data_IF_793962373071
#
_entry.id   IF_793962373071
#
_cell.length_a   1.000
_cell.length_b   1.000
_cell.length_c   1.000
_cell.angle_alpha   90.00
_cell.angle_beta   90.00
_cell.angle_gamma   90.00
#
_symmetry.space_group_name_H-M   'P 1'
#
loop_
_entity.id
_entity.type
_entity.pdbx_description
1 polymer ?
#
# COMPACT_ATOMS: atom_id res chain seq x y z
N UNK A 1 30.34 12.15 -7.72
CA UNK A 1 29.00 11.66 -7.21
C UNK A 1 27.77 10.63 -7.13
N UNK A 2 28.51 10.23 -8.45
CA UNK A 2 27.66 9.56 -9.50
C UNK A 2 27.64 7.78 -8.99
N UNK A 3 28.61 7.71 -8.16
CA UNK A 3 28.59 6.25 -7.25
C UNK A 3 27.55 5.71 -6.49
N UNK A 4 26.79 6.40 -6.13
CA UNK A 4 26.20 6.05 -4.36
C UNK A 4 25.04 5.69 -4.36
N UNK A 5 24.60 5.86 -5.56
CA UNK A 5 22.79 5.02 -5.62
C UNK A 5 22.21 4.02 -6.41
N UNK A 6 23.47 3.71 -7.30
CA UNK A 6 23.70 2.33 -7.44
C UNK A 6 23.62 1.47 -6.55
N UNK A 7 23.94 1.57 -5.24
CA UNK A 7 24.00 0.82 -3.92
C UNK A 7 22.75 0.97 -3.17
N UNK A 8 21.83 2.25 -3.70
CA UNK A 8 19.97 1.29 -1.97
C UNK A 8 19.61 0.32 -3.21
N UNK A 9 19.90 0.17 -4.39
CA UNK A 9 19.49 -1.42 -4.63
C UNK A 9 20.72 -2.58 -5.22
N UNK A 10 21.66 -2.49 -4.38
CA UNK A 10 22.78 -2.98 -4.53
C UNK A 10 23.05 -4.10 -3.99
N UNK A 11 22.06 -5.36 -3.47
CA UNK A 11 22.25 -6.53 -3.02
C UNK A 11 23.32 -7.57 -3.50
N UNK A 12 24.46 -7.48 -2.61
CA UNK A 12 25.92 -7.64 -3.23
C UNK A 12 25.48 -9.32 -3.05
N UNK A 13 25.11 -10.04 -4.06
CA UNK A 13 24.93 -11.93 -3.83
C UNK A 13 26.74 -12.38 -3.79
N UNK A 14 26.42 -12.89 -3.23
CA UNK A 14 27.80 -14.19 -3.27
C UNK A 14 26.91 -15.78 -3.49
N UNK A 15 27.16 -16.29 -4.58
CA UNK A 15 26.08 -17.49 -4.55
C UNK A 15 27.55 -18.67 -4.73
N UNK A 16 27.15 -19.72 -3.94
CA UNK A 16 27.69 -21.27 -3.68
C UNK A 16 26.77 -21.86 -4.49
N UNK A 17 26.99 -22.26 -5.54
CA UNK A 17 25.73 -23.48 -5.97
C UNK A 17 26.71 -24.88 -6.19
N UNK A 18 25.66 -25.77 -5.22
CA UNK A 18 26.03 -27.12 -5.26
C UNK A 18 24.52 -28.30 -5.63
N UNK A 19 24.44 -28.88 -6.71
CA UNK A 19 23.02 -29.38 -7.42
C UNK A 19 22.17 -30.10 -6.81
N UNK A 20 21.02 -30.41 -6.94
CA UNK A 20 20.27 -31.54 -6.92
C UNK A 20 18.48 -31.13 -7.42
N UNK A 21 17.86 -32.36 -7.77
CA UNK A 21 16.89 -32.22 -8.40
C UNK A 21 15.45 -31.93 -7.40
N UNK A 22 13.94 -31.56 -8.02
CA UNK A 22 13.37 -30.92 -7.59
C UNK A 22 12.30 -32.07 -7.48
N UNK A 23 11.45 -30.97 -6.43
CA UNK A 23 9.79 -31.65 -6.31
C UNK A 23 8.98 -29.91 -5.99
N UNK A 24 7.72 -30.50 -6.57
CA UNK A 24 7.09 -28.91 -6.79
C UNK A 24 6.42 -28.32 -5.29
N UNK A 25 6.76 -27.47 -5.06
CA UNK A 25 5.83 -26.78 -4.34
C UNK A 25 5.30 -25.29 -4.94
N UNK A 26 4.23 -24.64 -4.81
CA UNK A 26 3.85 -23.88 -5.55
C UNK A 26 4.48 -22.51 -5.01
N UNK A 27 5.16 -21.19 -6.07
CA UNK A 27 5.50 -20.15 -6.45
C UNK A 27 4.77 -18.90 -5.10
N UNK A 28 3.44 -19.63 -4.84
CA UNK A 28 2.71 -18.70 -3.61
C UNK A 28 3.48 -19.08 -2.32
N UNK A 29 3.78 -20.15 -1.98
CA UNK A 29 4.56 -20.23 -0.38
C UNK A 29 5.64 -19.80 -0.58
N UNK A 30 6.43 -19.34 -1.22
CA UNK A 30 7.92 -19.16 -0.90
C UNK A 30 7.86 -17.67 -1.32
N UNK A 31 6.96 -17.10 -1.68
CA UNK A 31 6.66 -15.68 -1.86
C UNK A 31 5.75 -15.01 -0.52
N UNK A 32 4.73 -15.65 -0.24
CA UNK A 32 4.26 -15.34 1.38
C UNK A 32 4.96 -15.81 2.63
N UNK A 33 6.06 -17.03 2.29
CA UNK A 33 7.02 -17.01 3.30
C UNK A 33 8.25 -16.43 3.35
N UNK A 34 8.60 -15.96 2.50
CA UNK A 34 9.86 -14.80 2.51
C UNK A 34 8.89 -13.34 3.21
N UNK A 35 7.79 -12.83 2.32
CA UNK A 35 7.03 -11.48 2.63
C UNK A 35 6.94 -11.60 4.05
N UNK A 36 6.31 -12.96 4.84
CA UNK A 36 6.47 -12.73 6.36
C UNK A 36 7.47 -12.51 7.12
N UNK A 37 8.57 -13.14 6.61
CA UNK A 37 9.88 -12.75 7.88
C UNK A 37 10.61 -11.67 7.26
N UNK A 38 10.03 -11.28 6.24
CA UNK A 38 10.65 -9.60 5.71
C UNK A 38 9.65 -8.50 7.04
N UNK A 39 8.34 -9.01 6.78
CA UNK A 39 7.57 -8.16 7.36
C UNK A 39 7.48 -8.34 9.35
N UNK A 40 8.06 -9.59 9.43
CA UNK A 40 8.49 -9.41 10.73
C UNK A 40 9.47 -9.17 11.74
N UNK A 41 10.74 -8.31 10.19
CA UNK A 41 11.96 -7.97 10.99
C UNK A 41 12.57 -9.35 11.00
N UNK A 42 12.96 -10.22 10.49
CA UNK A 42 13.89 -11.41 10.55
C UNK A 42 14.75 -11.14 10.46
N UNK A 43 15.98 -11.49 10.73
CA UNK A 43 17.18 -11.31 10.08
C UNK A 43 17.99 -12.24 9.95
N UNK A 44 17.96 -13.36 9.93
CA UNK A 44 17.85 -14.16 9.56
C UNK A 44 16.85 -15.84 9.36
N UNK A 45 16.34 -16.01 8.25
CA UNK A 45 15.42 -17.24 8.11
C UNK A 45 15.83 -18.21 6.96
N UNK A 46 15.32 -19.35 7.34
CA UNK A 46 15.26 -20.41 6.52
C UNK A 46 14.05 -20.48 5.22
N UNK A 47 14.52 -20.65 3.84
CA UNK A 47 13.29 -20.85 3.10
C UNK A 47 13.37 -22.21 2.52
N UNK A 48 12.75 -22.85 1.62
CA UNK A 48 12.37 -24.43 0.64
C UNK A 48 12.34 -23.64 -0.53
N UNK A 49 13.57 -23.89 -1.14
CA UNK A 49 14.02 -23.35 -2.25
C UNK A 49 14.29 -24.23 -3.55
N UNK A 50 13.46 -24.50 -3.86
CA UNK A 50 12.83 -25.24 -5.22
C UNK A 50 13.30 -24.75 -6.66
N UNK A 51 14.28 -24.43 -7.17
CA UNK A 51 14.72 -24.60 -8.46
C UNK A 51 14.09 -23.44 -9.24
N UNK A 52 13.15 -23.02 -8.99
CA UNK A 52 12.33 -21.94 -10.45
C UNK A 52 12.36 -20.35 -10.48
N UNK A 53 12.93 -19.56 -8.87
CA UNK A 53 13.04 -18.55 -9.36
C UNK A 53 13.79 -17.82 -8.06
N UNK A 54 15.03 -17.21 -8.79
CA UNK A 54 16.15 -16.49 -7.63
C UNK A 54 15.11 -16.17 -6.25
N UNK A 55 15.33 -16.12 -5.57
CA UNK A 55 15.05 -15.36 -4.33
C UNK A 55 15.49 -14.08 -4.26
N UNK A 56 16.00 -13.13 -5.62
CA UNK A 56 16.15 -11.96 -6.15
C UNK A 56 14.65 -12.14 -6.77
N UNK A 57 14.32 -12.96 -7.53
CA UNK A 57 12.96 -12.43 -8.12
C UNK A 57 11.17 -12.31 -7.03
N UNK A 58 11.87 -13.20 -5.88
CA UNK A 58 10.61 -13.16 -4.70
C UNK A 58 10.64 -11.70 -4.08
N UNK A 59 12.01 -11.35 -3.89
CA UNK A 59 12.44 -10.10 -3.61
C UNK A 59 11.85 -9.12 -4.53
N UNK A 60 12.22 -9.15 -6.09
CA UNK A 60 11.51 -8.10 -6.54
C UNK A 60 9.90 -8.22 -6.92
N UNK A 61 9.26 -8.76 -6.41
CA UNK A 61 8.09 -9.20 -6.66
C UNK A 61 7.14 -9.12 -5.29
N UNK A 62 8.23 -8.86 -3.85
CA UNK A 62 7.79 -8.25 -2.52
C UNK A 62 8.22 -6.99 -2.93
N UNK A 63 8.76 -6.03 -3.57
CA UNK A 63 9.23 -4.80 -3.76
C UNK A 63 8.38 -4.21 -4.41
N UNK A 64 7.35 -4.74 -5.34
CA UNK A 64 6.20 -4.48 -6.60
C UNK A 64 5.23 -4.43 -5.26
N UNK A 65 4.70 -4.54 -4.24
CA UNK A 65 3.81 -4.51 -3.29
C UNK A 65 3.97 -4.01 -2.25
N UNK A 66 5.07 -4.08 -1.80
CA UNK A 66 5.42 -3.24 -0.35
C UNK A 66 6.93 -2.08 -0.11
N UNK A 67 6.47 -1.26 -0.77
CA UNK A 67 7.43 0.08 -1.39
C UNK A 67 8.24 0.11 0.15
N UNK A 68 7.70 0.34 1.62
CA UNK A 68 8.03 0.44 2.44
C UNK A 68 9.14 -0.36 2.74
N UNK A 69 8.56 -1.67 2.85
CA UNK A 69 9.73 -2.85 2.99
C UNK A 69 11.05 -3.10 2.33
N UNK A 70 10.89 -2.98 0.96
CA UNK A 70 11.60 -2.95 0.22
C UNK A 70 12.65 -1.51 0.58
N UNK A 71 12.08 -0.56 0.94
CA UNK A 71 13.14 0.93 1.12
C UNK A 71 13.82 0.12 2.70
N UNK A 72 13.05 -0.31 3.63
CA UNK A 72 13.57 -1.08 4.87
C UNK A 72 14.77 -1.77 4.55
N UNK A 73 15.42 -2.25 3.54
CA UNK A 73 16.28 -3.74 3.50
C UNK A 73 17.52 -2.71 2.91
N UNK A 74 18.68 -2.60 4.04
CA UNK A 74 20.10 -2.32 3.74
C UNK A 74 20.60 -3.12 2.87
N UNK A 75 20.34 -4.72 3.30
CA UNK A 75 21.62 -5.84 2.39
C UNK A 75 20.66 -7.03 2.69
N UNK A 76 20.84 -8.06 1.98
CA UNK A 76 20.67 -9.27 1.95
C UNK A 76 21.07 -10.10 1.20
N UNK A 77 21.65 -11.10 1.43
CA UNK A 77 22.32 -12.07 1.28
C UNK A 77 21.95 -13.47 1.60
N UNK A 78 22.23 -14.67 0.92
CA UNK A 78 21.63 -15.36 1.10
C UNK A 78 22.74 -17.25 0.66
N UNK A 79 22.61 -17.91 1.24
CA UNK A 79 23.42 -19.02 1.37
C UNK A 79 22.65 -20.58 0.94
N UNK A 80 22.71 -21.16 -0.05
CA UNK A 80 21.79 -22.42 -0.55
C UNK A 80 22.54 -23.52 -0.43
N UNK A 81 21.43 -24.32 0.58
CA UNK A 81 22.38 -25.92 0.36
C UNK A 81 20.96 -26.69 0.15
N UNK A 82 21.26 -27.60 -0.91
CA UNK A 82 20.37 -28.72 -1.22
C UNK A 82 19.38 -28.23 -1.58
N UNK A 83 17.90 -28.04 -0.97
CA UNK A 83 16.46 -27.53 -1.29
C UNK A 83 16.07 -26.50 -0.57
N UNK A 84 17.38 -26.32 0.57
CA UNK A 84 16.75 -24.69 1.74
C UNK A 84 17.87 -23.55 1.11
N UNK A 85 17.21 -22.44 1.35
CA UNK A 85 18.44 -21.42 1.77
C UNK A 85 18.41 -20.58 2.99
N UNK A 86 19.33 -20.21 3.39
CA UNK A 86 19.44 -19.39 4.76
C UNK A 86 19.32 -17.82 3.91
N UNK A 87 18.46 -17.03 4.34
CA UNK A 87 18.62 -15.23 4.00
C UNK A 87 19.05 -14.80 5.27
N UNK A 88 19.78 -14.09 5.08
CA UNK A 88 20.13 -12.90 6.38
C UNK A 88 19.64 -11.50 5.97
N UNK A 89 19.11 -10.90 6.30
CA UNK A 89 18.88 -9.72 6.40
C UNK A 89 19.18 -8.80 7.00
N UNK A 90 19.52 -7.36 6.76
CA UNK A 90 20.22 -6.03 7.56
C UNK A 90 18.68 -4.90 7.20
N UNK A 91 18.50 -4.65 8.30
CA UNK A 91 17.40 -3.27 7.62
C UNK A 91 18.04 -2.41 7.99
N UNK A 92 17.25 -1.00 7.83
CA UNK A 92 17.46 0.21 8.33
C UNK A 92 17.32 0.47 9.52
N UNK A 93 16.28 -0.15 10.56
CA UNK A 93 15.79 -0.14 11.65
C UNK A 93 15.65 -1.63 12.33
N UNK A 94 15.55 -1.56 13.32
CA UNK A 94 15.50 -2.43 13.81
C UNK A 94 14.21 -3.12 14.16
N UNK A 95 13.52 -4.33 14.58
CA UNK A 95 12.14 -4.35 14.85
C UNK A 95 11.90 -3.77 16.50
N UNK A 96 12.60 -3.45 16.96
CA UNK A 96 11.69 -2.82 18.37
C UNK A 96 11.36 -0.97 17.72
N UNK A 97 12.46 -0.68 17.22
CA UNK A 97 12.51 0.72 16.04
C UNK A 97 11.03 0.66 15.53
N UNK A 98 10.93 -0.51 14.83
CA UNK A 98 9.83 -0.10 13.94
C UNK A 98 8.57 -0.55 15.01
N UNK A 99 8.14 -1.27 15.95
CA UNK A 99 7.45 -1.23 16.90
C UNK A 99 7.08 0.10 16.99
N UNK A 100 8.14 0.79 18.06
CA UNK A 100 8.26 2.63 17.77
C UNK A 100 7.64 3.15 16.98
N UNK A 101 7.89 3.15 15.51
CA UNK A 101 7.46 3.74 14.98
C UNK A 101 5.80 3.74 14.22
N UNK A 102 5.51 2.22 14.61
CA UNK A 102 4.43 2.31 14.41
C UNK A 102 3.22 2.62 15.64
N UNK A 103 3.41 2.69 16.32
CA UNK A 103 2.89 3.18 18.25
C UNK A 103 2.90 4.74 17.78
N UNK A 104 4.24 5.61 17.42
CA UNK A 104 4.23 6.79 17.17
C UNK A 104 3.24 7.47 16.40
N UNK A 105 3.67 6.73 15.13
CA UNK A 105 2.84 6.99 13.76
C UNK A 105 1.11 6.83 14.08
N UNK A 106 0.97 6.31 14.65
CA UNK A 106 -0.49 5.27 14.89
C UNK A 106 -0.84 6.75 16.12
N UNK A 107 -0.14 7.30 16.89
CA UNK A 107 -0.54 8.26 17.77
C UNK A 107 -0.80 9.95 17.55
N UNK A 108 0.18 9.95 16.17
CA UNK A 108 0.31 11.46 15.62
C UNK A 108 -1.04 11.01 14.14
N UNK A 109 -1.11 10.38 14.12
CA UNK A 109 -1.68 10.38 12.94
C UNK A 109 -3.69 10.19 13.63
N UNK A 110 -4.11 9.77 14.84
CA UNK A 110 -4.77 9.70 15.62
C UNK A 110 -5.49 11.13 16.03
N UNK A 111 -4.10 11.71 16.23
CA UNK A 111 -4.38 13.61 16.74
C UNK A 111 -4.32 14.59 15.99
N UNK A 112 -4.18 14.38 14.64
CA UNK A 112 -4.30 15.26 13.40
C UNK A 112 -5.38 14.42 12.49
N UNK A 113 -5.49 13.41 12.29
CA UNK A 113 -6.45 13.27 11.42
C UNK A 113 -8.20 12.82 11.89
N UNK A 114 -9.22 13.83 11.82
CA UNK A 114 -10.81 13.43 12.02
C UNK A 114 -11.26 12.74 11.08
N UNK A 115 -12.54 12.05 11.85
CA UNK A 115 -13.36 11.01 11.06
C UNK A 115 -14.21 11.78 10.23
N UNK A 116 -14.03 13.23 10.07
CA UNK A 116 -14.94 14.27 8.99
C UNK A 116 -14.03 14.31 7.71
N UNK A 117 -12.98 14.13 7.64
CA UNK A 117 -11.36 14.48 6.71
C UNK A 117 -12.06 13.75 5.85
N UNK A 118 -12.34 14.26 4.59
CA UNK A 118 -12.46 13.73 3.09
C UNK A 118 -10.45 13.33 2.98
N UNK A 119 -10.49 12.99 1.39
CA UNK A 119 -9.17 12.26 1.50
C UNK A 119 -8.22 13.16 1.01
N UNK A 120 -8.88 14.24 0.45
CA UNK A 120 -7.67 15.44 -0.13
C UNK A 120 -7.12 15.59 1.30
N UNK A 121 -8.38 16.39 2.18
CA UNK A 121 -8.14 17.18 3.85
C UNK A 121 -6.93 16.08 4.35
N UNK A 122 -7.10 14.90 3.99
CA UNK A 122 -5.89 14.11 4.63
C UNK A 122 -4.61 13.89 4.81
N UNK A 123 -4.47 14.20 3.13
CA UNK A 123 -3.21 14.39 2.47
C UNK A 123 -2.59 15.40 3.05
N UNK A 124 -3.49 16.52 2.11
CA UNK A 124 -2.63 17.74 3.01
C UNK A 124 -2.84 18.39 4.11
N UNK A 125 -3.29 17.64 5.08
CA UNK A 125 -2.89 17.49 7.23
C UNK A 125 -1.46 16.41 7.08
N UNK A 126 -1.56 15.91 6.15
CA UNK A 126 0.03 14.93 6.83
C UNK A 126 0.91 15.57 5.72
N UNK A 127 0.86 15.87 4.78
CA UNK A 127 1.89 17.12 3.81
C UNK A 127 2.37 18.29 4.85
N UNK A 128 1.10 18.76 5.31
CA UNK A 128 2.14 19.82 6.15
C UNK A 128 2.48 19.84 7.39
N UNK A 129 1.97 18.47 8.51
CA UNK A 129 2.47 17.95 9.42
C UNK A 129 4.27 17.57 9.05
N UNK A 130 4.17 16.79 8.06
CA UNK A 130 5.68 16.32 7.83
C UNK A 130 6.60 17.78 7.52
N UNK A 131 6.19 18.93 6.69
CA UNK A 131 6.93 19.81 6.22
C UNK A 131 6.92 21.06 7.62
N UNK A 132 6.07 21.00 8.75
CA UNK A 132 6.24 21.69 10.23
C UNK A 132 6.90 21.56 11.08
N UNK A 133 7.47 19.56 10.85
CA UNK A 133 7.72 18.90 12.00
C UNK A 133 9.56 18.20 11.50
N UNK A 134 9.43 18.16 10.64
CA UNK A 134 10.82 17.70 9.92
C UNK A 134 11.83 18.89 9.11
N UNK A 135 12.93 18.76 9.70
CA UNK A 135 13.91 19.56 8.77
C UNK A 135 15.07 18.77 7.79
N UNK A 136 15.17 19.15 6.40
CA UNK A 136 16.38 17.95 5.61
C UNK A 136 17.53 17.84 6.49
N UNK A 137 17.98 16.32 6.27
CA UNK A 137 19.43 15.91 6.77
C UNK A 137 20.34 16.46 5.33
N UNK A 138 21.11 17.44 5.34
CA UNK A 138 22.20 17.58 4.45
C UNK A 138 23.39 16.57 4.40
N UNK A 139 23.82 16.33 6.08
CA UNK A 139 24.75 15.20 6.30
C UNK A 139 24.65 13.95 5.34
N UNK A 140 22.90 13.50 5.03
CA UNK A 140 22.41 11.71 4.78
C UNK A 140 22.34 10.67 5.55
N UNK A 141 22.83 11.41 6.72
CA UNK A 141 22.90 10.42 7.90
C UNK A 141 21.63 9.45 8.39
N UNK A 142 20.12 10.98 8.56
CA UNK A 142 18.82 10.38 9.03
C UNK A 142 18.18 10.31 7.32
N UNK A 143 18.06 8.91 7.32
CA UNK A 143 17.41 8.26 5.85
C UNK A 143 16.29 7.18 6.34
N UNK A 144 15.39 7.22 7.77
CA UNK A 144 14.36 6.61 7.75
C UNK A 144 13.39 6.96 8.52
N UNK A 145 12.78 6.05 9.12
CA UNK A 145 11.54 7.06 9.76
C UNK A 145 11.56 7.09 11.53
N UNK A 146 12.60 6.02 11.97
CA UNK A 146 12.97 6.57 13.01
C UNK A 146 13.63 7.67 13.81
N UNK A 147 14.71 7.66 12.55
CA UNK A 147 15.73 9.30 12.89
C UNK A 147 14.81 9.85 12.58
N UNK A 148 13.66 10.08 11.69
CA UNK A 148 12.75 11.70 11.34
C UNK A 148 12.00 12.13 12.37
N UNK A 149 11.50 11.07 13.19
CA UNK A 149 10.72 10.78 14.81
C UNK A 149 11.31 11.26 15.83
N UNK A 150 12.49 11.13 16.15
CA UNK A 150 13.69 10.77 17.10
C UNK A 150 14.32 12.16 17.07
N UNK A 151 14.77 12.49 15.90
CA UNK A 151 15.82 13.54 15.76
C UNK A 151 14.96 15.03 15.03
N UNK A 152 13.88 14.79 14.49
CA UNK A 152 13.32 16.14 13.44
C UNK A 152 14.18 16.01 12.39
N UNK A 153 15.25 15.20 12.23
CA UNK A 153 15.83 15.41 10.65
C UNK A 153 15.29 14.17 9.50
N UNK A 154 15.52 14.29 8.07
CA UNK A 154 15.31 13.33 7.38
C UNK A 154 15.74 13.51 6.06
N UNK A 155 16.28 13.11 5.03
CA UNK A 155 16.37 12.70 3.94
C UNK A 155 15.23 12.47 3.26
N UNK A 156 14.79 12.90 2.19
CA UNK A 156 14.01 12.33 0.67
C UNK A 156 13.69 11.47 1.34
N UNK A 157 14.04 10.35 1.22
CA UNK A 157 13.73 9.04 1.74
C UNK A 157 13.06 8.40 3.22
N UNK A 158 13.25 9.63 4.08
CA UNK A 158 13.34 9.23 5.29
C UNK A 158 11.62 10.35 5.41
N UNK A 159 11.40 11.17 4.41
CA UNK A 159 9.81 12.06 4.14
C UNK A 159 8.84 10.79 3.52
N UNK A 160 9.63 10.59 2.35
CA UNK A 160 8.64 9.40 1.61
C UNK A 160 8.36 8.44 2.21
N UNK A 161 9.16 7.90 3.02
CA UNK A 161 8.82 6.08 3.86
C UNK A 161 7.88 6.71 5.25
N UNK A 162 8.24 7.79 5.78
CA UNK A 162 6.76 8.44 6.62
C UNK A 162 5.59 8.92 5.88
N UNK A 163 5.61 9.54 4.86
CA UNK A 163 4.58 9.93 4.34
C UNK A 163 3.65 8.64 3.97
N UNK A 164 4.42 7.70 3.31
CA UNK A 164 3.83 6.71 3.04
C UNK A 164 2.95 5.69 4.07
N UNK A 165 3.49 5.43 5.31
CA UNK A 165 3.17 5.06 6.54
C UNK A 165 1.70 5.95 7.25
N UNK A 166 1.92 7.38 7.37
CA UNK A 166 0.82 7.99 8.08
C UNK A 166 -0.42 8.03 6.79
N UNK A 167 0.34 8.00 5.51
CA UNK A 167 -1.20 8.26 4.69
C UNK A 167 -1.87 6.76 4.43
N UNK A 168 -0.78 5.82 4.93
CA UNK A 168 -1.47 4.41 5.01
C UNK A 168 -2.47 3.85 6.50
N UNK A 169 -1.96 4.97 7.24
CA UNK A 169 -3.17 4.91 8.37
C UNK A 169 -3.83 5.81 8.65
N UNK A 170 -3.95 6.68 7.61
CA UNK A 170 -5.30 7.79 7.47
C UNK A 170 -5.43 7.17 6.39
N UNK A 171 -5.82 6.00 6.06
CA UNK A 171 -6.90 5.03 4.24
C UNK A 171 -6.68 5.88 3.58
N UNK A 172 -5.31 6.46 3.09
CA UNK A 172 -5.23 6.61 1.32
C UNK A 172 -4.25 5.79 0.83
N UNK A 173 -4.83 5.07 -0.20
CA UNK A 173 -3.73 4.57 -0.86
C UNK A 173 -2.73 5.47 -1.78
N UNK A 174 -1.34 5.05 -1.30
CA UNK A 174 -0.30 5.49 -1.44
C UNK A 174 0.93 4.63 -2.11
N UNK A 175 1.61 4.96 -2.76
CA UNK A 175 2.98 4.28 -3.45
C UNK A 175 4.35 5.18 -3.14
N UNK A 176 5.54 4.90 -3.12
CA UNK A 176 7.01 5.06 -2.68
C UNK A 176 7.71 5.56 -4.12
N UNK A 177 8.01 6.38 -4.94
CA UNK A 177 8.62 6.55 -6.10
C UNK A 177 10.11 7.06 -5.46
N UNK A 178 10.85 6.05 -5.94
CA UNK A 178 12.15 5.97 -6.76
C UNK A 178 12.72 6.40 -7.74
N UNK A 179 13.48 7.51 -7.89
CA UNK A 179 13.88 7.93 -8.99
C UNK A 179 15.15 9.47 -8.82
N UNK A 180 15.10 9.96 -9.95
CA UNK A 180 16.27 11.11 -9.27
C UNK A 180 15.05 12.96 -10.06
N UNK A 181 16.20 13.35 -9.22
CA UNK A 181 15.23 15.23 -9.47
C UNK A 181 16.55 15.78 -9.82
N UNK A 182 16.86 16.42 -11.41
CA UNK A 182 17.90 16.70 -11.78
C UNK A 182 19.35 15.62 -11.92
N UNK A 183 19.46 14.66 -11.79
CA UNK A 183 20.41 13.89 -11.68
C UNK A 183 20.71 13.36 -10.32
N UNK A 184 20.15 14.08 -9.58
CA UNK A 184 19.86 13.30 -8.13
C UNK A 184 19.36 12.41 -7.65
N UNK A 185 19.19 11.26 -7.08
CA UNK A 185 18.43 10.09 -5.89
C UNK A 185 17.82 11.06 -5.32
N UNK A 186 16.39 10.50 -6.03
CA UNK A 186 15.23 11.60 -5.21
C UNK A 186 14.18 10.10 -4.86
N UNK A 187 13.59 9.98 -3.48
CA UNK A 187 12.47 9.21 -3.36
C UNK A 187 11.25 10.52 -2.80
N UNK A 188 10.06 10.60 -3.43
CA UNK A 188 8.75 10.64 -3.36
C UNK A 188 7.63 9.89 -3.12
N UNK A 189 6.27 10.75 -2.87
CA UNK A 189 4.65 9.65 -3.18
C UNK A 189 4.06 9.71 -4.29
N UNK A 190 3.20 8.38 -4.41
CA UNK A 190 2.26 9.02 -5.17
C UNK A 190 1.16 8.67 -4.37
N UNK A 191 0.24 9.83 -4.14
CA UNK A 191 -1.22 9.39 -3.36
C UNK A 191 -2.62 9.20 -4.37
N UNK A 192 -3.87 8.06 -4.50
CA UNK A 192 -4.91 8.20 -4.46
C UNK A 192 -5.91 8.86 -3.90
N UNK A 193 -6.14 9.70 -5.24
CA UNK A 193 -7.43 10.64 -4.87
C UNK A 193 -8.46 10.74 -5.33
N UNK A 194 -9.58 10.31 -5.82
CA UNK A 194 -11.01 10.23 -6.07
C UNK A 194 -10.81 9.58 -7.46
N UNK A 195 -9.84 8.39 -7.10
CA UNK A 195 -9.72 6.86 -8.32
C UNK A 195 -8.81 8.02 -9.18
N UNK A 196 -7.81 8.72 -8.96
CA UNK A 196 -6.82 8.99 -9.89
C UNK A 196 -5.25 9.40 -8.96
N UNK A 197 -4.23 8.94 -10.07
CA UNK A 197 -3.19 8.76 -9.18
C UNK A 197 -2.30 10.54 -9.30
N UNK A 198 -2.08 10.92 -8.29
CA UNK A 198 -0.83 12.10 -8.14
C UNK A 198 -0.01 12.16 -7.34
N UNK A 199 1.07 12.83 -7.93
CA UNK A 199 2.63 13.07 -6.89
C UNK A 199 2.46 13.82 -6.03
N UNK A 200 3.02 13.33 -4.61
CA UNK A 200 3.26 13.96 -3.72
C UNK A 200 4.75 13.88 -2.83
N UNK A 201 5.62 15.57 -3.21
CA UNK A 201 6.86 14.99 -2.78
C UNK A 201 6.56 16.51 -1.48
N UNK A 202 6.66 15.79 -0.70
CA UNK A 202 6.93 16.39 0.60
C UNK A 202 8.19 17.11 0.92
N UNK A 203 9.33 16.52 0.64
CA UNK A 203 10.47 16.68 0.78
C UNK A 203 10.57 18.51 -0.08
N UNK A 204 10.22 18.49 -0.94
CA UNK A 204 9.97 19.47 -2.04
C UNK A 204 8.77 20.46 -1.60
N UNK A 205 8.21 20.41 -1.14
CA UNK A 205 6.37 20.76 -0.74
C UNK A 205 7.27 21.55 0.48
N UNK A 206 7.97 21.76 1.11
CA UNK A 206 8.69 22.17 2.16
C UNK A 206 9.27 23.60 2.02
N UNK A 207 10.03 23.45 0.90
CA UNK A 207 11.17 24.57 0.65
C UNK A 207 10.38 25.15 -0.45
N UNK A 208 9.87 24.78 -1.27
CA UNK A 208 8.93 24.99 -2.72
C UNK A 208 7.47 25.52 -2.73
N UNK A 209 7.00 25.81 -1.19
CA UNK A 209 5.74 26.51 -1.21
C UNK A 209 4.57 25.36 -1.68
N UNK A 210 4.53 24.18 -1.33
CA UNK A 210 3.71 23.26 -2.46
C UNK A 210 3.80 22.91 -3.29
N UNK A 211 4.56 23.17 -4.48
CA UNK A 211 4.49 23.37 -5.60
C UNK A 211 4.81 22.01 -6.25
N UNK A 212 4.82 20.96 -5.72
CA UNK A 212 4.57 19.28 -5.88
C UNK A 212 3.74 18.79 -4.96
N UNK A 213 2.56 19.34 -4.86
CA UNK A 213 1.68 18.96 -4.23
C UNK A 213 0.35 18.47 -4.98
N UNK A 214 0.23 17.21 -4.89
CA UNK A 214 -1.03 16.54 -6.29
C UNK A 214 -0.97 17.20 -7.57
N UNK A 215 0.52 16.80 -8.64
CA UNK A 215 1.05 17.20 -9.61
C UNK A 215 0.57 15.98 -10.28
N UNK A 216 0.61 15.69 -11.72
CA UNK A 216 0.85 14.65 -13.07
C UNK A 216 2.36 14.38 -13.03
N UNK A 217 2.44 13.89 -14.12
CA UNK A 217 3.53 12.96 -14.81
C UNK A 217 4.50 14.23 -15.54
N UNK A 218 3.72 15.06 -16.47
CA UNK A 218 3.96 16.22 -17.37
C UNK A 218 4.96 17.00 -16.30
N UNK A 219 4.00 17.48 -15.10
CA UNK A 219 4.79 18.80 -14.18
C UNK A 219 6.23 18.49 -13.62
N UNK A 220 5.98 17.57 -12.94
CA UNK A 220 7.09 16.40 -12.70
C UNK A 220 8.17 16.17 -13.55
N UNK A 221 7.85 16.38 -14.30
CA UNK A 221 9.29 15.50 -15.78
C UNK A 221 9.39 16.94 -16.72
N UNK A 222 8.21 17.98 -16.55
CA UNK A 222 9.21 18.90 -16.55
C UNK A 222 10.35 19.86 -15.62
N UNK A 223 9.76 19.46 -14.39
CA UNK A 223 11.02 20.24 -13.29
C UNK A 223 11.98 19.05 -13.36
N UNK A 224 12.26 18.30 -14.00
CA UNK A 224 13.36 17.47 -14.00
C UNK A 224 13.57 16.58 -12.95
N UNK A 225 12.39 15.69 -12.89
CA UNK A 225 11.93 14.23 -12.14
C UNK A 225 12.11 14.00 -13.63
N UNK A 226 12.89 12.24 -12.88
CA UNK A 226 12.57 11.27 -13.80
C UNK A 226 12.50 9.16 -12.94
N UNK A 227 11.70 9.05 -13.31
CA UNK A 227 11.95 7.08 -12.70
C UNK A 227 11.08 6.65 -13.78
N UNK A 228 11.47 5.33 -13.50
CA UNK A 228 10.51 4.28 -14.14
C UNK A 228 9.61 3.95 -14.36
N UNK A 229 9.02 4.64 -15.62
CA UNK A 229 7.09 4.55 -15.23
C UNK A 229 6.70 3.77 -15.80
N UNK A 230 6.93 2.30 -16.13
CA UNK A 230 6.29 1.24 -16.29
C UNK A 230 5.91 0.40 -14.57
N UNK A 231 6.69 1.22 -13.81
CA UNK A 231 6.26 0.19 -12.22
C UNK A 231 5.76 1.29 -11.19
N UNK A 232 4.94 2.12 -12.01
CA UNK A 232 4.18 2.87 -11.62
C UNK A 232 2.89 3.33 -11.88
N UNK A 233 1.87 3.69 -11.25
CA UNK A 233 0.37 4.23 -11.84
C UNK A 233 0.72 5.72 -12.82
N UNK A 234 0.00 5.99 -13.92
CA UNK A 234 0.05 7.30 -14.30
C UNK A 234 -0.62 8.13 -13.35
N UNK A 235 0.08 9.54 -13.69
CA UNK A 235 -0.58 10.68 -13.29
C UNK A 235 -0.91 11.37 -13.85
N UNK A 236 -2.00 11.87 -14.67
CA UNK A 236 -2.69 12.37 -16.16
C UNK A 236 -2.74 13.40 -16.18
N UNK A 237 -3.18 14.29 -14.93
CA UNK A 237 -3.59 15.56 -14.39
C UNK A 237 -3.04 15.71 -13.04
N UNK A 238 -3.09 17.27 -13.03
CA UNK A 238 -3.23 18.09 -11.46
C UNK A 238 -4.20 18.43 -10.85
N UNK A 239 -4.06 17.91 -9.55
CA UNK A 239 -4.96 18.40 -9.07
C UNK A 239 -5.48 19.89 -8.98
N UNK A 240 -6.26 20.28 -9.54
CA UNK A 240 -7.19 21.60 -9.18
C UNK A 240 -7.49 21.46 -8.36
N UNK A 241 -7.28 22.74 -7.06
CA UNK A 241 -8.36 22.95 -6.31
C UNK A 241 -9.59 23.01 -6.67
N UNK A 242 -10.96 22.43 -6.87
CA UNK A 242 -11.87 22.61 -7.76
C UNK A 242 -12.89 23.30 -6.58
N UNK A 243 -12.61 24.36 -6.12
CA UNK A 243 -13.21 25.39 -5.66
C UNK A 243 -14.59 25.30 -6.27
N UNK A 244 -14.44 25.41 -7.60
CA UNK A 244 -15.79 25.67 -8.65
C UNK A 244 -15.90 24.51 -9.64
N UNK A 245 -16.82 23.25 -8.91
CA UNK A 245 -17.67 22.74 -10.15
C UNK A 245 -18.02 21.37 -8.82
N UNK A 246 -18.03 21.10 -7.52
CA UNK A 246 -19.02 20.36 -6.82
C UNK A 246 -20.02 21.34 -6.43
N UNK A 247 -20.84 21.72 -7.78
CA UNK A 247 -22.16 21.83 -7.89
C UNK A 247 -22.96 21.30 -6.54
N UNK A 248 -23.51 20.63 -5.84
CA UNK A 248 -24.35 20.30 -5.13
C UNK A 248 -25.42 20.66 -5.93
N UNK A 249 -25.60 20.00 -6.97
CA UNK A 249 -27.21 19.55 -7.51
C UNK A 249 -28.09 18.70 -6.49
N UNK A 250 -28.72 19.49 -5.70
CA UNK A 250 -29.75 18.82 -4.82
C UNK A 250 -30.97 18.44 -5.25
N UNK A 251 -30.82 17.13 -6.02
CA UNK A 251 -31.82 16.49 -6.96
C UNK A 251 -32.76 16.28 -6.10
N UNK A 252 -33.74 17.27 -5.34
CA UNK A 252 -34.91 17.33 -4.91
C UNK A 252 -35.84 16.55 -6.33
N UNK A 253 -35.73 15.11 -6.78
CA UNK A 253 -36.54 14.64 -7.59
C UNK A 253 -36.74 13.15 -6.94
N UNK A 254 -37.29 13.02 -6.14
CA UNK A 254 -37.80 11.46 -5.63
C UNK A 254 -38.77 11.18 -7.11
N UNK A 255 -37.96 9.85 -7.92
CA UNK A 255 -39.02 8.92 -8.51
C UNK A 255 -38.79 8.02 -8.51
N UNK A 256 -39.57 7.22 -7.81
CA UNK A 256 -39.27 5.83 -7.42
C UNK A 256 -39.44 4.94 -8.49
N UNK A 257 -38.45 3.89 -8.71
CA UNK A 257 -38.76 2.88 -9.83
C UNK A 257 -37.69 2.12 -9.54
N UNK A 258 -37.71 0.52 -8.83
CA UNK A 258 -37.06 -0.58 -9.02
C UNK A 258 -36.22 -0.65 -8.26
N UNK A 259 -35.71 -1.42 -7.30
CA UNK A 259 -34.79 -1.56 -6.13
C UNK A 259 -33.13 -2.07 -6.18
N UNK A 260 -32.47 -1.05 -7.22
CA UNK A 260 -31.26 -1.42 -7.40
C UNK A 260 -30.59 -0.11 -6.46
N UNK A 261 -29.92 -0.42 -5.08
CA UNK A 261 -28.71 -0.16 -4.53
C UNK A 261 -27.69 0.59 -5.58
N UNK A 262 -27.66 1.80 -5.17
CA UNK A 262 -26.30 2.34 -5.91
C UNK A 262 -25.06 2.13 -5.18
N UNK A 263 -24.22 1.39 -6.44
CA UNK A 263 -22.47 1.22 -5.90
C UNK A 263 -21.91 1.98 -4.73
N UNK A 264 -21.29 1.52 -3.67
CA UNK A 264 -20.96 2.29 -2.84
C UNK A 264 -19.46 2.60 -3.34
N UNK A 265 -18.99 4.29 -3.16
CA UNK A 265 -17.99 4.37 -3.50
C UNK A 265 -16.81 4.27 -2.23
N UNK A 266 -15.28 4.03 -2.25
CA UNK A 266 -14.64 3.82 -1.53
C UNK A 266 -13.45 2.78 -1.83
N UNK A 267 -13.01 2.57 -1.28
CA UNK A 267 -11.58 2.16 -1.19
C UNK A 267 -11.05 0.91 -0.33
N UNK A 268 -10.37 -0.83 -1.38
CA UNK A 268 -10.46 -1.81 -0.32
C UNK A 268 -9.60 -1.44 0.34
N UNK A 269 -9.27 -2.19 1.78
CA UNK A 269 -7.92 -2.01 2.23
C UNK A 269 -8.03 -3.21 2.97
N UNK A 270 -6.36 -3.81 2.91
CA UNK A 270 -5.91 -5.18 3.99
C UNK A 270 -5.27 -4.86 4.94
N UNK A 271 -5.61 -4.87 6.04
CA UNK A 271 -5.18 -5.30 7.54
C UNK A 271 -5.69 -6.38 8.56
N UNK A 272 -4.01 -6.41 9.29
CA UNK A 272 -4.54 -7.79 10.02
C UNK A 272 -4.89 -9.46 9.06
N UNK A 273 -4.42 -9.18 8.07
CA UNK A 273 -4.82 -10.63 7.38
C UNK A 273 -6.48 -10.64 6.88
N UNK A 274 -7.14 -9.85 6.72
CA UNK A 274 -7.98 -9.52 6.33
C UNK A 274 -8.50 -8.17 5.70
N UNK A 275 -9.54 -8.17 4.44
CA UNK A 275 -10.03 -7.07 3.93
C UNK A 275 -11.05 -6.39 4.48
N UNK A 276 -10.65 -4.98 4.66
CA UNK A 276 -11.93 -3.88 4.75
C UNK A 276 -12.47 -3.18 3.72
N UNK A 277 -13.83 -2.49 3.54
CA UNK A 277 -13.88 -1.31 2.40
C UNK A 277 -14.18 -0.17 3.06
N UNK A 278 -13.50 0.85 2.78
CA UNK A 278 -13.78 2.10 4.05
C UNK A 278 -13.95 3.22 2.29
N UNK A 279 -15.34 3.65 2.76
CA UNK A 279 -16.39 4.40 1.56
C UNK A 279 -15.48 5.84 1.84
N UNK A 280 -16.02 6.68 0.67
CA UNK A 280 -15.44 7.60 1.04
C UNK A 280 -15.39 9.10 1.69
N UNK A 281 -16.43 8.50 2.25
CA UNK A 281 -16.74 9.89 3.84
C UNK A 281 -16.05 8.95 5.22
N UNK A 282 -15.31 7.99 4.77
CA UNK A 282 -14.07 7.79 5.90
C UNK A 282 -14.43 6.79 6.84
N UNK A 283 -15.39 5.55 6.76
CA UNK A 283 -15.94 5.22 7.74
C UNK A 283 -15.89 3.50 6.62
N UNK A 284 -15.42 2.49 7.52
CA UNK A 284 -15.92 1.05 7.65
C UNK A 284 -17.25 1.24 6.63
N UNK A 285 -17.33 -0.17 5.86
CA UNK A 285 -18.20 -0.36 5.08
C UNK A 285 -18.76 -1.80 5.91
N UNK A 286 -20.12 -1.79 6.34
CA UNK A 286 -20.45 -3.26 7.07
C UNK A 286 -21.85 -3.47 6.42
N UNK A 287 -22.08 -4.89 6.58
CA UNK A 287 -23.65 -5.92 5.84
C UNK A 287 -23.03 -6.07 4.65
N UNK A 288 -23.93 -6.03 3.60
CA UNK A 288 -23.86 -6.31 2.70
C UNK A 288 -24.01 -5.05 1.64
N UNK A 289 -22.79 -4.51 0.69
CA UNK A 289 -22.54 -3.80 -0.06
C UNK A 289 -22.36 -3.89 -1.61
N UNK A 290 -22.73 -3.23 -2.59
CA UNK A 290 -22.04 -3.26 -4.20
C UNK A 290 -20.81 -2.25 -4.25
N UNK A 291 -19.75 -3.34 -4.42
CA UNK A 291 -18.72 -2.95 -4.47
C UNK A 291 -18.46 -2.57 -6.53
N UNK A 292 -18.21 -1.76 -7.02
CA UNK A 292 -17.42 -2.55 -8.51
C UNK A 292 -18.28 -2.68 -9.13
N UNK A 293 -20.09 -3.58 -8.92
CA UNK A 293 -21.41 -3.96 -9.48
C UNK A 293 -20.98 -5.08 -8.93
N UNK A 294 -20.04 -5.82 -7.69
CA UNK A 294 -20.36 -7.05 -7.03
C UNK A 294 -21.00 -7.09 -5.63
N UNK A 295 -21.88 -7.71 -5.20
CA UNK A 295 -22.10 -7.98 -3.90
C UNK A 295 -21.05 -8.38 -2.97
N UNK A 296 -20.82 -7.86 -1.70
CA UNK A 296 -19.86 -8.37 -0.56
C UNK A 296 -20.53 -7.78 0.72
N UNK A 297 -20.33 -9.13 1.29
CA UNK A 297 -20.49 -8.67 3.19
C UNK A 297 -19.69 -8.65 4.24
N UNK A 298 -19.36 -6.88 4.40
CA UNK A 298 -18.88 -6.95 5.55
C UNK A 298 -19.21 -7.09 6.97
N UNK A 299 -18.30 -7.20 7.85
CA UNK A 299 -18.56 -7.61 9.04
C UNK A 299 -19.32 -6.76 9.87
N UNK A 300 -19.61 -6.39 11.00
CA UNK A 300 -19.62 -5.31 12.06
C UNK A 300 -18.44 -4.78 12.08
N UNK A 301 -17.46 -5.28 12.12
CA UNK A 301 -16.51 -5.11 12.46
C UNK A 301 -15.34 -4.16 11.01
N UNK A 302 -16.35 -4.10 10.36
CA UNK A 302 -16.26 -3.68 8.57
C UNK A 302 -14.77 -5.04 8.02
N UNK A 303 -14.52 -5.84 8.31
CA UNK A 303 -13.79 -7.29 7.65
C UNK A 303 -14.68 -8.13 6.81
N UNK A 304 -14.35 -7.83 5.48
CA UNK A 304 -14.60 -8.69 4.54
C UNK A 304 -14.90 -10.08 5.11
N UNK A 305 -16.20 -10.67 4.53
CA UNK A 305 -16.57 -12.16 4.60
C UNK A 305 -16.27 -12.69 3.88
N UNK A 306 -16.36 -14.24 4.15
CA UNK A 306 -16.27 -15.23 2.95
C UNK A 306 -17.09 -16.51 3.41
N UNK A 307 -17.26 -17.26 2.67
CA UNK A 307 -17.87 -18.77 2.77
C UNK A 307 -19.06 -18.48 3.08
N UNK A 308 -19.86 -19.42 3.89
CA UNK A 308 -21.47 -19.72 3.64
C UNK A 308 -21.67 -18.49 4.92
N UNK A 309 -22.44 -17.77 4.55
CA UNK A 309 -22.87 -16.35 5.41
C UNK A 309 -24.68 -16.56 5.84
N UNK A 310 -24.76 -16.64 7.06
CA UNK A 310 -26.27 -16.54 7.34
C UNK A 310 -26.55 -14.90 7.58
N UNK A 311 -27.74 -14.72 6.59
CA UNK A 311 -28.01 -13.71 7.02
C UNK A 311 -29.72 -13.00 7.00
N UNK A 312 -30.07 -13.01 8.32
CA UNK A 312 -31.64 -12.93 8.03
C UNK A 312 -32.22 -14.25 7.83
N UNK A 313 -31.28 -15.44 8.40
CA UNK A 313 -32.69 -16.62 7.86
C UNK A 313 -32.29 -17.24 6.19
N UNK A 314 -31.26 -16.18 5.98
CA UNK A 314 -31.09 -16.73 4.34
C UNK A 314 -29.07 -16.98 4.61
N UNK A 315 -29.06 -17.75 3.91
CA UNK A 315 -27.29 -18.48 3.25
C UNK A 315 -27.35 -18.19 2.09
N UNK A 316 -25.64 -17.55 1.87
CA UNK A 316 -25.54 -16.95 0.98
C UNK A 316 -24.04 -16.80 1.00
N UNK A 317 -23.27 -17.35 -0.26
CA UNK A 317 -21.78 -18.09 0.01
C UNK A 317 -21.13 -16.41 -0.54
N UNK A 318 -19.62 -16.11 -0.21
CA UNK A 318 -18.59 -15.47 -0.95
C UNK A 318 -17.69 -15.92 -1.05
N UNK A 319 -17.24 -16.06 -2.34
CA UNK A 319 -15.64 -16.66 -2.40
C UNK A 319 -14.55 -16.48 -1.84
N UNK A 320 -13.82 -17.38 -1.02
CA UNK A 320 -12.79 -17.03 -0.23
C UNK A 320 -11.30 -15.97 -0.89
N UNK A 321 -11.37 -16.59 -1.78
CA UNK A 321 -10.20 -15.33 -3.16
C UNK A 321 -10.64 -13.85 -3.58
N UNK A 322 -11.95 -13.83 -3.70
CA UNK A 322 -12.13 -12.78 -4.06
C UNK A 322 -13.18 -11.55 -3.15
N UNK A 323 -14.08 -12.75 -2.28
CA UNK A 323 -14.82 -11.84 -1.61
C UNK A 323 -16.23 -11.33 -2.01
N UNK A 324 -16.51 -11.40 -3.30
CA UNK A 324 -17.69 -11.40 -4.14
C UNK A 324 -18.38 -12.70 -3.91
N UNK A 325 -19.97 -11.96 -3.33
CA UNK A 325 -21.18 -13.01 -3.53
C UNK A 325 -21.25 -13.97 -5.04
N UNK A 326 -21.50 -15.31 -4.51
CA UNK A 326 -21.85 -16.68 -5.49
C UNK A 326 -23.49 -16.21 -5.76
N UNK A 327 -23.64 -15.61 -7.07
CA UNK A 327 -24.99 -15.96 -7.71
C UNK A 327 -25.45 -16.95 -8.85
N UNK A 328 -26.38 -17.68 -8.91
CA UNK A 328 -26.53 -18.70 -9.94
C UNK A 328 -25.71 -19.93 -9.89
N UNK A 329 -25.21 -20.62 -9.10
CA UNK A 329 -24.13 -21.10 -9.02
C UNK A 329 -24.16 -22.43 -8.17
N UNK A 330 -23.21 -23.33 -8.62
CA UNK A 330 -23.14 -24.63 -7.24
C UNK A 330 -22.31 -24.64 -6.63
N UNK A 331 -22.06 -24.92 -5.32
CA UNK A 331 -21.01 -24.40 -4.27
C UNK A 331 -21.46 -25.86 -3.21
N UNK A 332 -20.15 -26.48 -3.61
CA UNK A 332 -20.71 -28.10 -2.70
C UNK A 332 -21.69 -28.86 -2.71
N UNK A 333 -22.29 -28.47 -3.62
CA UNK A 333 -23.64 -29.17 -4.23
C UNK A 333 -24.44 -28.70 -3.82
N UNK A 334 -24.82 -27.27 -3.12
CA UNK A 334 -25.40 -26.26 -2.72
C UNK A 334 -26.09 -25.29 -3.88
N UNK A 335 -26.76 -25.05 -3.97
CA UNK A 335 -27.19 -24.08 -4.93
C UNK A 335 -27.83 -22.52 -4.49
N UNK A 336 -26.87 -21.56 -4.90
CA UNK A 336 -27.32 -20.34 -4.99
C UNK A 336 -27.98 -19.68 -6.00
N UNK A 337 -29.42 -19.15 -6.05
CA UNK A 337 -29.95 -18.50 -7.37
C UNK A 337 -29.46 -17.17 -7.17
N UNK A 338 -30.35 -16.43 -8.78
CA UNK A 338 -29.69 -14.94 -9.37
C UNK A 338 -29.91 -13.84 -8.27
N UNK A 339 -30.20 -14.00 -6.84
CA UNK A 339 -30.09 -13.44 -5.71
C UNK A 339 -29.08 -13.56 -4.64
N UNK A 340 -28.56 -14.79 -5.17
CA UNK A 340 -27.15 -15.37 -3.84
C UNK A 340 -27.73 -16.25 -2.97
N UNK A 341 -28.88 -16.14 -3.19
CA UNK A 341 -29.80 -16.97 -1.85
C UNK A 341 -29.86 -18.52 -2.21
N UNK A 342 -29.02 -18.74 -0.92
CA UNK A 342 -29.32 -21.18 -1.45
C UNK A 342 -30.83 -20.94 -1.54
N UNK A 343 -30.85 -22.36 -2.51
CA UNK A 343 -32.31 -22.75 -2.57
C UNK A 343 -31.90 -24.26 -2.80
N UNK A 344 -33.35 -24.71 -2.07
CA UNK A 344 -33.06 -26.45 -1.65
C UNK A 344 -33.08 -27.27 -2.45
#
# INVERSE_FOLDING_TARGET
MKKFIKNLLLVLITISVIGGQAVFATDYDLNTSVYNHLENWDTEFEIDYYNKSDVFDVINDIAKKDDYLTLSLKRLVYDKVGDKATVKVTYLTTKKEEEYINEELTRIVKSIITDNMNTYDKIKTINKYLEDRYEYDDSFVSNNVYSALTTGKTTCQGYAMTAYKMLNLAGVENRIIVGDLEGVPHGWNLVKLNGKWYHLDVTNNDVANNKYFLKNDKSLRNDGFTWEANDYPICDENYEDGLNNYEVKSNNDVQASTGYKSNVDGNWYFANSLWYFIKNIGSYATGWNIIDNRWYCLGSNGAMQTGWIDYNGKWYYCYPGSGDMATNAIIDGYRVDSTGAWVS
#
